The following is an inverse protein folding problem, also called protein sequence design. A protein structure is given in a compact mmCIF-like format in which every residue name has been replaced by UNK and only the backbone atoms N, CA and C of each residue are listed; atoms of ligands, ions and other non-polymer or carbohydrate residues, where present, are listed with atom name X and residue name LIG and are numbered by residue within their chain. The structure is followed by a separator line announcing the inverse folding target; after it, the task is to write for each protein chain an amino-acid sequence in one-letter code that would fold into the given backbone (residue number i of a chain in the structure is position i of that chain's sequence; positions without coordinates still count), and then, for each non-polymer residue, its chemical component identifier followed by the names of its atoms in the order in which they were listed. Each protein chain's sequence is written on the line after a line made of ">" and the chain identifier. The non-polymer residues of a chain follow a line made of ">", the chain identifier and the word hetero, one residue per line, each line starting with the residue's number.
data_IF_511406467481
#
_entry.id   IF_511406467481
#
_cell.length_a   1.000
_cell.length_b   1.000
_cell.length_c   1.000
_cell.angle_alpha   90.00
_cell.angle_beta   90.00
_cell.angle_gamma   90.00
#
_symmetry.space_group_name_H-M   'P 1'
#
loop_
_entity.id
_entity.type
_entity.pdbx_description
1 polymer ?
#
# COMPACT_ATOMS: atom_id res chain seq x y z
N UNK A 1 -79.94 5.60 52.63
CA UNK A 1 -79.66 6.59 51.78
C UNK A 1 -78.39 5.78 51.25
N UNK A 2 -78.41 5.86 49.42
CA UNK A 2 -77.02 5.35 49.17
C UNK A 2 -77.01 5.24 47.89
N UNK A 3 -76.11 6.14 47.23
CA UNK A 3 -75.94 7.12 46.11
C UNK A 3 -75.46 5.89 44.69
N UNK A 4 -76.68 6.31 43.45
CA UNK A 4 -76.26 5.80 42.44
C UNK A 4 -74.96 5.90 41.93
N UNK A 5 -74.37 4.76 41.48
CA UNK A 5 -73.14 5.00 40.59
C UNK A 5 -73.33 4.33 39.06
N UNK A 6 -73.23 5.43 38.54
CA UNK A 6 -73.06 5.23 36.79
C UNK A 6 -72.21 4.69 36.38
N UNK A 7 -72.36 3.28 35.41
CA UNK A 7 -71.45 2.86 34.86
C UNK A 7 -70.84 3.86 33.32
N UNK A 8 -69.88 4.29 33.20
CA UNK A 8 -69.35 4.88 32.18
C UNK A 8 -68.62 3.68 30.98
N UNK A 9 -69.16 4.10 29.92
CA UNK A 9 -68.94 3.23 28.63
C UNK A 9 -67.11 3.77 28.04
N UNK A 10 -66.53 2.54 27.76
CA UNK A 10 -65.47 2.65 27.13
C UNK A 10 -65.49 2.91 26.06
N UNK A 11 -64.50 4.33 25.72
CA UNK A 11 -64.38 4.31 24.21
C UNK A 11 -63.05 3.57 23.36
N UNK A 12 -63.56 3.25 22.11
CA UNK A 12 -62.58 2.74 21.71
C UNK A 12 -61.09 3.21 21.21
N UNK A 13 -59.96 2.10 21.12
CA UNK A 13 -58.54 2.79 21.21
C UNK A 13 -58.16 3.56 19.56
N UNK A 14 -57.08 4.68 20.02
CA UNK A 14 -57.46 5.27 18.73
C UNK A 14 -56.18 4.39 18.14
N UNK A 15 -55.96 4.54 16.28
CA UNK A 15 -55.19 3.43 16.08
C UNK A 15 -54.31 4.39 15.68
N UNK A 16 -52.59 4.29 15.76
CA UNK A 16 -51.36 4.56 16.17
C UNK A 16 -51.15 3.97 14.33
N UNK A 17 -51.15 4.66 13.30
CA UNK A 17 -50.65 4.31 12.12
C UNK A 17 -49.43 4.38 12.39
N UNK A 18 -48.60 3.65 11.54
CA UNK A 18 -47.06 2.88 11.11
C UNK A 18 -46.35 4.57 10.90
N UNK A 19 -45.33 4.75 12.27
CA UNK A 19 -44.15 5.94 12.26
C UNK A 19 -43.21 5.90 11.29
N UNK A 20 -43.58 6.38 10.22
CA UNK A 20 -42.41 6.42 9.13
C UNK A 20 -40.54 6.98 10.02
N UNK A 21 -39.39 5.85 9.65
CA UNK A 21 -38.09 6.05 10.19
C UNK A 21 -37.74 7.76 9.80
N UNK A 22 -36.94 8.47 10.52
CA UNK A 22 -36.23 9.74 10.26
C UNK A 22 -35.74 9.48 9.31
N UNK A 23 -35.98 10.56 8.67
CA UNK A 23 -35.38 10.83 7.06
C UNK A 23 -34.02 11.65 7.54
N UNK A 24 -33.01 10.46 7.86
CA UNK A 24 -31.24 10.99 7.46
C UNK A 24 -31.18 11.27 6.13
N UNK A 25 -31.26 12.66 5.83
CA UNK A 25 -30.54 13.14 4.86
C UNK A 25 -29.97 14.23 5.23
N UNK A 26 -28.52 13.63 5.56
CA UNK A 26 -27.28 15.16 5.48
C UNK A 26 -27.13 15.55 3.99
N UNK A 27 -26.85 16.80 3.77
CA UNK A 27 -26.77 16.99 2.59
C UNK A 27 -25.09 16.36 2.41
N UNK A 28 -25.00 16.28 0.80
CA UNK A 28 -23.99 15.72 0.30
C UNK A 28 -22.88 16.77 0.33
N UNK A 29 -22.03 16.52 0.75
CA UNK A 29 -20.65 17.26 1.02
C UNK A 29 -19.86 16.83 -0.23
N UNK A 30 -20.13 18.27 -1.06
CA UNK A 30 -19.67 18.27 -2.28
C UNK A 30 -17.96 18.47 -2.28
N UNK A 31 -17.05 17.03 -2.16
CA UNK A 31 -15.67 17.08 -2.08
C UNK A 31 -15.28 17.58 -3.24
N UNK A 32 -14.56 18.72 -4.01
CA UNK A 32 -14.07 19.00 -5.10
C UNK A 32 -13.33 17.34 -5.53
N UNK A 33 -13.62 16.75 -6.34
CA UNK A 33 -12.93 15.90 -7.05
C UNK A 33 -11.60 16.61 -8.26
N UNK A 34 -10.65 16.37 -7.28
CA UNK A 34 -9.31 17.07 -8.00
C UNK A 34 -8.92 16.08 -9.48
N UNK A 35 -9.40 15.97 -10.54
CA UNK A 35 -9.12 15.03 -11.60
C UNK A 35 -8.05 15.16 -12.16
N UNK A 36 -6.95 15.63 -11.21
CA UNK A 36 -5.36 15.90 -11.86
C UNK A 36 -4.51 15.09 -11.62
N UNK A 37 -4.59 13.56 -10.66
CA UNK A 37 -3.93 12.39 -10.60
C UNK A 37 -4.01 11.68 -11.64
N UNK A 38 -2.92 12.01 -12.58
CA UNK A 38 -2.54 11.05 -13.58
C UNK A 38 -1.54 10.18 -13.05
N UNK A 39 -1.58 9.01 -13.56
CA UNK A 39 -0.75 8.18 -13.35
C UNK A 39 0.44 8.52 -13.85
N UNK A 40 1.66 8.33 -12.97
CA UNK A 40 2.79 9.07 -13.51
C UNK A 40 3.28 8.48 -14.59
N UNK A 41 3.74 8.71 -15.72
CA UNK A 41 4.52 7.63 -17.05
C UNK A 41 5.79 7.24 -16.66
N UNK A 42 6.30 7.57 -15.59
CA UNK A 42 7.70 7.62 -15.60
C UNK A 42 7.34 5.94 -14.70
N UNK A 43 6.47 5.56 -14.30
CA UNK A 43 6.44 4.12 -13.47
C UNK A 43 6.92 3.01 -14.97
N UNK A 44 6.47 3.28 -15.71
CA UNK A 44 7.38 2.19 -16.94
C UNK A 44 8.72 2.30 -17.07
N UNK A 45 8.95 3.68 -17.09
CA UNK A 45 10.44 3.95 -17.53
C UNK A 45 11.44 3.25 -16.28
N UNK A 46 11.03 2.98 -15.33
CA UNK A 46 11.46 2.53 -13.69
C UNK A 46 12.09 1.46 -13.71
N UNK A 47 11.21 0.34 -14.67
CA UNK A 47 11.11 -1.25 -14.82
C UNK A 47 12.35 -1.30 -15.71
N UNK A 48 12.73 -2.46 -15.31
CA UNK A 48 14.43 -2.74 -16.20
C UNK A 48 13.67 -3.15 -17.73
N UNK A 49 14.11 -3.41 -18.65
CA UNK A 49 13.90 -4.03 -19.43
C UNK A 49 14.15 -5.46 -19.44
N UNK A 50 13.51 -6.34 -20.38
CA UNK A 50 12.96 -7.78 -20.11
C UNK A 50 13.87 -8.89 -20.40
N UNK A 51 15.28 -8.33 -21.01
CA UNK A 51 16.54 -9.01 -21.29
C UNK A 51 17.32 -9.08 -20.06
N UNK A 52 17.05 -8.43 -18.80
CA UNK A 52 17.83 -8.64 -17.65
C UNK A 52 17.23 -8.80 -16.71
N UNK A 53 16.24 -9.70 -16.94
CA UNK A 53 15.08 -10.13 -15.52
C UNK A 53 15.12 -11.54 -14.94
N UNK A 54 16.48 -11.25 -14.27
CA UNK A 54 16.58 -12.58 -13.34
C UNK A 54 16.01 -12.09 -12.38
N UNK A 55 15.41 -10.95 -11.89
CA UNK A 55 15.26 -10.43 -10.19
C UNK A 55 14.00 -10.59 -10.09
N UNK A 56 13.13 -10.55 -8.58
CA UNK A 56 11.67 -10.46 -8.38
C UNK A 56 11.28 -8.59 -8.53
N UNK A 57 10.07 -9.07 -9.33
CA UNK A 57 9.52 -7.65 -8.83
C UNK A 57 8.13 -7.50 -7.81
N UNK A 58 8.38 -6.41 -6.99
CA UNK A 58 7.46 -6.30 -6.31
C UNK A 58 6.80 -4.34 -6.66
N UNK A 59 5.66 -4.27 -7.07
CA UNK A 59 5.16 -2.74 -6.57
C UNK A 59 3.85 -2.47 -5.79
N UNK A 60 3.99 -1.56 -4.65
CA UNK A 60 2.84 -1.57 -4.36
C UNK A 60 2.35 0.15 -3.77
N UNK A 61 1.01 0.15 -3.97
CA UNK A 61 0.39 1.52 -3.56
C UNK A 61 -1.12 1.96 -4.18
N UNK A 62 -1.39 3.19 -4.04
CA UNK A 62 -2.36 3.71 -4.53
C UNK A 62 -2.57 4.50 -6.09
N UNK A 63 -2.99 3.20 -7.17
CA UNK A 63 -2.84 3.86 -8.33
C UNK A 63 -4.19 4.18 -8.86
N UNK A 64 -5.23 4.46 -7.85
CA UNK A 64 -6.12 4.99 -8.29
C UNK A 64 -7.03 4.52 -9.50
N UNK A 65 -6.66 2.92 -9.69
CA UNK A 65 -7.17 2.29 -10.57
C UNK A 65 -8.30 1.34 -10.05
N UNK A 66 -9.31 1.31 -11.33
CA UNK A 66 -10.29 0.57 -10.54
C UNK A 66 -10.57 -0.42 -11.56
N UNK A 67 -10.14 -1.94 -11.13
CA UNK A 67 -9.66 -3.26 -12.52
C UNK A 67 -10.76 -4.01 -12.17
N UNK A 68 -11.54 -3.98 -11.66
CA UNK A 68 -12.80 -5.11 -10.84
C UNK A 68 -11.91 -6.41 -10.85
N UNK A 69 -12.91 -7.37 -11.15
CA UNK A 69 -12.11 -8.85 -11.77
C UNK A 69 -11.45 -9.22 -13.17
N UNK A 70 -11.08 -8.09 -13.75
CA UNK A 70 -10.96 -8.49 -15.44
C UNK A 70 -9.41 -8.46 -15.03
N UNK A 71 -9.05 -10.02 -16.25
CA UNK A 71 -7.92 -9.84 -15.82
C UNK A 71 -6.23 -9.19 -16.36
N UNK A 72 -5.44 -9.48 -15.82
CA UNK A 72 -4.24 -8.73 -15.78
C UNK A 72 -3.41 -9.57 -16.25
N UNK A 73 -3.88 -10.56 -17.02
CA UNK A 73 -2.89 -11.49 -17.94
C UNK A 73 -3.91 -11.61 -19.71
N UNK A 74 -2.80 -12.49 -20.62
CA UNK A 74 -3.38 -12.49 -21.31
C UNK A 74 -3.01 -14.42 -21.41
N UNK A 75 -4.23 -14.70 -21.80
CA UNK A 75 -4.40 -16.71 -21.65
C UNK A 75 -3.27 -16.63 -22.93
N UNK A 76 -2.42 -17.41 -23.12
CA UNK A 76 -1.92 -17.86 -24.00
C UNK A 76 -2.23 -19.11 -25.22
N UNK A 77 -2.09 -19.13 -26.16
CA UNK A 77 -2.54 -19.92 -27.15
C UNK A 77 -1.44 -20.66 -27.28
N UNK A 78 -1.89 -22.08 -26.32
CA UNK A 78 -1.10 -23.36 -26.51
C UNK A 78 -0.63 -23.60 -28.13
N UNK A 79 -1.57 -23.72 -28.95
CA UNK A 79 -1.19 -23.87 -30.57
C UNK A 79 -0.32 -22.90 -31.10
N UNK A 80 -0.14 -22.02 -30.92
CA UNK A 80 1.04 -21.18 -31.32
C UNK A 80 2.63 -21.74 -31.07
N UNK A 81 2.56 -22.12 -29.69
CA UNK A 81 3.98 -22.86 -29.53
C UNK A 81 4.60 -23.61 -30.71
N UNK A 82 4.02 -24.78 -30.87
CA UNK A 82 4.08 -25.83 -31.82
C UNK A 82 4.15 -25.32 -33.10
N UNK A 83 3.03 -24.18 -33.40
CA UNK A 83 3.75 -23.86 -34.96
C UNK A 83 4.91 -23.22 -34.73
N UNK A 84 5.31 -22.28 -34.05
CA UNK A 84 6.29 -21.16 -34.28
C UNK A 84 7.69 -21.72 -33.72
N UNK A 85 7.67 -22.68 -33.19
CA UNK A 85 9.08 -23.23 -32.81
C UNK A 85 10.00 -22.45 -31.62
N UNK A 86 9.16 -22.15 -30.87
CA UNK A 86 10.02 -20.60 -30.47
C UNK A 86 11.17 -21.06 -28.85
N UNK A 87 11.86 -20.23 -29.18
CA UNK A 87 13.17 -20.20 -29.06
C UNK A 87 13.55 -19.85 -27.63
N UNK A 88 14.27 -20.46 -26.43
CA UNK A 88 14.13 -20.34 -25.16
C UNK A 88 13.93 -18.60 -24.68
N UNK A 89 14.54 -17.64 -25.69
CA UNK A 89 15.09 -16.03 -25.57
C UNK A 89 13.14 -15.17 -26.10
N UNK A 90 12.22 -16.20 -26.36
CA UNK A 90 10.98 -15.64 -26.84
C UNK A 90 10.36 -15.07 -25.79
N UNK A 91 9.61 -13.54 -25.82
CA UNK A 91 9.05 -12.99 -24.86
C UNK A 91 7.63 -13.83 -24.70
N UNK A 92 6.95 -14.61 -25.71
CA UNK A 92 5.62 -15.04 -25.86
C UNK A 92 5.90 -16.60 -24.94
N UNK A 93 7.51 -17.22 -25.02
CA UNK A 93 7.67 -18.64 -23.91
C UNK A 93 7.35 -18.10 -22.78
N UNK A 94 9.04 -16.75 -22.44
CA UNK A 94 8.68 -16.72 -21.22
C UNK A 94 7.37 -15.98 -20.37
N UNK A 95 6.40 -15.01 -21.21
CA UNK A 95 4.66 -14.80 -20.53
C UNK A 95 4.02 -16.39 -20.30
N UNK A 96 4.32 -17.54 -20.92
CA UNK A 96 3.88 -18.78 -20.87
C UNK A 96 4.69 -19.59 -19.70
N UNK A 97 5.38 -19.52 -19.14
CA UNK A 97 6.24 -19.97 -18.18
C UNK A 97 5.64 -19.32 -16.87
N UNK A 98 5.29 -17.45 -16.93
CA UNK A 98 5.22 -17.04 -16.19
C UNK A 98 3.53 -17.04 -15.37
N UNK A 99 2.53 -17.33 -16.61
CA UNK A 99 1.30 -17.87 -16.41
C UNK A 99 0.92 -19.35 -16.04
N UNK A 100 1.81 -19.91 -16.47
CA UNK A 100 1.99 -21.84 -15.53
C UNK A 100 2.75 -21.67 -14.53
N UNK A 101 3.59 -20.71 -13.78
CA UNK A 101 4.01 -20.50 -12.39
C UNK A 101 3.51 -20.21 -11.34
N UNK A 102 2.07 -19.54 -11.92
CA UNK A 102 0.96 -19.00 -11.20
C UNK A 102 0.15 -20.21 -10.70
N UNK A 103 -0.21 -20.95 -12.08
CA UNK A 103 -1.46 -22.17 -11.83
C UNK A 103 -0.77 -23.03 -10.84
N UNK A 104 0.63 -23.84 -11.02
CA UNK A 104 1.59 -24.61 -10.65
C UNK A 104 1.83 -24.19 -8.73
N UNK A 105 1.79 -22.85 -8.23
CA UNK A 105 1.82 -22.26 -7.15
C UNK A 105 0.75 -21.93 -6.76
N UNK A 106 -0.89 -23.08 -7.42
CA UNK A 106 -2.23 -22.99 -6.36
C UNK A 106 -2.76 -21.42 -6.34
N UNK A 107 -2.40 -20.46 -7.07
CA UNK A 107 -2.85 -19.18 -7.11
C UNK A 107 -3.48 -18.89 -8.24
N UNK A 108 -5.03 -18.57 -7.85
CA UNK A 108 -6.30 -17.84 -8.63
C UNK A 108 -5.96 -17.17 -9.83
N UNK A 109 -5.77 -17.69 -11.00
CA UNK A 109 -5.13 -16.84 -12.24
C UNK A 109 -7.13 -15.31 -12.11
N UNK A 110 -7.58 -16.29 -12.13
CA UNK A 110 -9.32 -15.36 -11.97
C UNK A 110 -9.06 -14.58 -10.63
N UNK A 111 -9.30 -13.26 -10.83
CA UNK A 111 -9.19 -12.43 -9.36
C UNK A 111 -11.01 -11.87 -8.85
N UNK A 112 -11.15 -12.10 -7.70
CA UNK A 112 -12.19 -11.75 -6.94
C UNK A 112 -11.96 -10.50 -6.62
N UNK A 113 -13.14 -9.61 -6.20
CA UNK A 113 -12.86 -8.15 -5.63
C UNK A 113 -14.15 -8.08 -4.76
N UNK A 114 -14.30 -7.46 -3.70
CA UNK A 114 -15.47 -6.79 -3.02
C UNK A 114 -15.94 -5.61 -3.15
N UNK A 115 -15.25 -4.94 -4.81
CA UNK A 115 -15.56 -3.80 -5.22
C UNK A 115 -16.80 -3.73 -6.60
N UNK A 116 -17.99 -3.80 -6.16
CA UNK A 116 -18.52 -3.69 -7.37
C UNK A 116 -18.83 -2.04 -8.06
N UNK A 117 -17.47 -1.53 -8.40
CA UNK A 117 -17.12 -0.57 -9.26
C UNK A 117 -17.03 -0.72 -10.44
N UNK A 118 -17.54 -0.43 -11.63
CA UNK A 118 -17.32 -0.12 -13.20
C UNK A 118 -15.67 0.02 -13.07
N UNK A 119 -14.74 -0.76 -13.83
CA UNK A 119 -13.69 -0.39 -14.30
C UNK A 119 -13.33 1.25 -15.03
N UNK A 120 -12.72 1.76 -14.35
CA UNK A 120 -11.75 3.41 -15.02
C UNK A 120 -10.82 3.37 -15.93
N UNK A 121 -10.83 4.38 -16.62
CA UNK A 121 -9.67 4.48 -17.53
C UNK A 121 -8.04 4.67 -17.20
N UNK A 122 -7.64 4.49 -15.57
CA UNK A 122 -6.62 3.94 -15.04
C UNK A 122 -6.25 2.86 -14.67
N UNK A 123 -7.83 1.64 -14.46
CA UNK A 123 -8.25 0.27 -14.50
C UNK A 123 -7.30 -0.57 -15.75
N UNK A 124 -7.68 0.27 -16.64
CA UNK A 124 -7.86 -0.31 -18.41
C UNK A 124 -6.72 -0.31 -18.54
N UNK A 125 -5.40 1.35 -17.91
CA UNK A 125 -3.93 1.00 -18.13
C UNK A 125 -2.96 0.68 -17.25
N UNK A 126 -3.89 -0.13 -15.98
CA UNK A 126 -3.13 -0.73 -14.92
C UNK A 126 -3.22 -2.37 -15.51
N UNK A 127 -3.92 -3.17 -15.63
CA UNK A 127 -4.81 -4.08 -16.17
C UNK A 127 -3.35 -4.42 -17.98
N UNK A 128 -3.34 -3.31 -19.08
CA UNK A 128 -2.55 -3.19 -19.89
C UNK A 128 -0.84 -2.93 -19.75
N UNK A 129 -0.42 -2.61 -18.40
CA UNK A 129 0.32 -2.52 -17.40
C UNK A 129 1.53 -3.91 -17.34
N UNK A 130 0.48 -4.53 -16.65
CA UNK A 130 0.40 -5.30 -16.08
C UNK A 130 0.84 -6.50 -17.01
N UNK A 131 0.13 -6.70 -18.26
CA UNK A 131 0.18 -7.74 -19.21
C UNK A 131 1.55 -7.54 -19.72
N UNK A 132 1.90 -6.32 -20.06
CA UNK A 132 3.57 -5.50 -20.39
C UNK A 132 4.36 -5.78 -19.90
N UNK A 133 4.11 -5.85 -19.00
CA UNK A 133 5.36 -5.74 -17.93
C UNK A 133 5.57 -7.29 -17.23
N UNK A 134 4.38 -8.39 -17.17
CA UNK A 134 4.63 -9.80 -16.92
C UNK A 134 4.52 -9.57 -15.66
N UNK A 135 3.82 -8.75 -14.63
CA UNK A 135 3.39 -8.78 -13.19
C UNK A 135 2.15 -8.97 -13.31
N UNK A 136 1.48 -9.16 -12.23
CA UNK A 136 0.26 -9.47 -11.62
C UNK A 136 -0.47 -8.68 -10.62
N UNK A 137 -1.25 -8.95 -10.60
CA UNK A 137 -2.32 -8.37 -9.17
C UNK A 137 -2.18 -9.54 -8.64
N UNK A 138 -1.80 -9.34 -7.34
CA UNK A 138 -1.94 -9.92 -6.17
C UNK A 138 -3.16 -9.89 -5.30
N UNK A 139 -3.76 -8.57 -5.13
CA UNK A 139 -4.99 -8.86 -4.48
C UNK A 139 -6.26 -10.03 -4.95
N UNK A 140 -6.38 -10.53 -3.99
CA UNK A 140 -7.44 -12.06 -4.11
C UNK A 140 -6.47 -12.88 -4.25
N UNK A 141 -5.27 -12.98 -4.49
CA UNK A 141 -4.16 -14.36 -5.08
C UNK A 141 -3.50 -14.86 -3.80
N UNK A 142 -3.25 -14.57 -2.94
CA UNK A 142 -1.97 -14.96 -1.91
C UNK A 142 -2.57 -15.38 -0.85
N UNK A 143 -2.57 -16.55 -0.26
CA UNK A 143 -2.83 -16.77 1.00
C UNK A 143 -4.33 -16.47 1.67
N UNK A 144 -4.24 -15.88 2.81
CA UNK A 144 -5.46 -15.10 3.32
C UNK A 144 -6.11 -14.38 2.52
N UNK A 145 -5.75 -14.32 1.36
CA UNK A 145 -6.68 -13.28 0.26
C UNK A 145 -7.30 -14.11 -0.42
N UNK A 146 -6.92 -15.16 -0.83
CA UNK A 146 -7.78 -15.98 -1.91
C UNK A 146 -8.63 -15.92 -1.96
N UNK A 147 -9.26 -15.75 -3.03
CA UNK A 147 -10.84 -15.38 -3.56
C UNK A 147 -11.68 -14.47 -3.07
N UNK A 148 -11.06 -13.52 -2.11
CA UNK A 148 -11.79 -12.35 -1.35
C UNK A 148 -11.42 -10.98 -1.75
N UNK A 149 -10.44 -10.53 -2.10
CA UNK A 149 -10.21 -8.89 -3.19
C UNK A 149 -10.75 -7.96 -2.10
N UNK A 150 -10.64 -7.75 -1.11
CA UNK A 150 -11.11 -6.45 -0.01
C UNK A 150 -10.44 -5.20 -0.21
N UNK A 151 -11.51 -4.76 -0.02
CA UNK A 151 -11.82 -3.28 -0.92
C UNK A 151 -10.42 -2.45 0.00
N UNK A 152 -9.68 -1.86 -0.58
CA UNK A 152 -8.24 -0.82 0.33
C UNK A 152 -8.78 0.23 0.15
N UNK A 153 -9.77 1.12 0.05
CA UNK A 153 -10.55 2.03 0.14
C UNK A 153 -12.08 2.49 0.87
N UNK A 154 -12.48 2.80 1.78
CA UNK A 154 -13.12 3.16 2.11
C UNK A 154 -14.99 2.39 2.55
N UNK A 155 -14.30 0.74 2.44
CA UNK A 155 -14.94 -0.29 2.05
C UNK A 155 -16.07 -0.05 0.85
N UNK A 156 -15.12 1.06 -0.13
CA UNK A 156 -16.04 0.95 -1.26
C UNK A 156 -15.13 0.87 -2.46
N UNK A 157 -13.87 0.83 -2.78
CA UNK A 157 -13.01 0.53 -3.79
C UNK A 157 -12.16 -0.42 -3.29
N UNK A 158 -11.45 -0.97 -4.43
CA UNK A 158 -10.12 -1.30 -4.43
C UNK A 158 -8.79 -0.12 -5.17
N UNK A 159 -8.10 0.23 -4.77
CA UNK A 159 -7.44 1.21 -5.53
C UNK A 159 -5.65 0.96 -5.49
N UNK A 160 -5.38 0.67 -3.84
CA UNK A 160 -4.21 0.30 -3.64
C UNK A 160 -3.84 -1.40 -3.79
N UNK A 161 -2.98 -1.43 -4.72
CA UNK A 161 -2.73 -3.21 -5.68
C UNK A 161 -1.41 -2.83 -5.22
N UNK A 162 -0.88 -4.40 -4.80
CA UNK A 162 -0.01 -5.06 -4.62
C UNK A 162 0.14 -5.66 -6.53
N UNK A 163 1.65 -5.64 -6.55
CA UNK A 163 1.84 -5.97 -8.45
C UNK A 163 3.23 -6.98 -8.04
N UNK A 164 2.87 -8.03 -8.38
CA UNK A 164 4.08 -8.93 -8.80
C UNK A 164 4.66 -9.76 -9.70
N UNK A 165 6.04 -10.03 -9.95
CA UNK A 165 6.49 -11.14 -10.71
C UNK A 165 5.78 -12.59 -10.60
N UNK A 166 5.57 -13.55 -11.14
CA UNK A 166 4.91 -14.88 -10.85
C UNK A 166 5.95 -15.53 -10.20
N UNK A 167 6.91 -15.34 -10.77
CA UNK A 167 8.54 -15.98 -9.12
C UNK A 167 8.35 -15.65 -7.83
N UNK A 168 7.83 -14.06 -7.52
CA UNK A 168 7.62 -13.51 -6.13
C UNK A 168 6.85 -14.44 -5.75
N UNK A 169 5.52 -14.56 -6.09
CA UNK A 169 4.35 -14.76 -5.56
C UNK A 169 4.24 -16.28 -4.89
N UNK A 170 5.70 -17.36 -4.46
CA UNK A 170 6.15 -18.17 -4.22
C UNK A 170 6.53 -18.02 -2.79
N UNK A 171 6.60 -16.48 -2.51
CA UNK A 171 7.52 -16.14 -1.75
C UNK A 171 6.75 -15.05 -0.85
N UNK A 172 5.47 -15.17 -0.81
CA UNK A 172 4.24 -14.49 -0.48
C UNK A 172 4.31 -15.13 0.98
N UNK A 173 4.52 -15.19 1.88
CA UNK A 173 4.39 -15.62 3.12
C UNK A 173 2.49 -15.76 3.55
N UNK A 174 2.64 -14.05 3.78
CA UNK A 174 1.03 -13.34 4.07
C UNK A 174 1.24 -11.88 3.25
N UNK A 175 -0.65 -12.50 3.16
CA UNK A 175 -1.35 -11.08 2.51
C UNK A 175 -2.00 -10.92 3.60
N UNK A 176 -2.61 -9.34 3.70
CA UNK A 176 -4.41 -9.36 3.96
C UNK A 176 -4.33 -7.71 4.27
N UNK A 177 -5.46 -7.38 3.53
CA UNK A 177 -6.13 -5.90 3.64
C UNK A 177 -6.47 -5.88 5.18
N UNK A 178 -5.63 -4.93 6.40
CA UNK A 178 -6.27 -4.51 7.12
C UNK A 178 -7.48 -3.68 7.32
N UNK A 179 -7.95 -3.92 8.81
CA UNK A 179 -9.11 -2.96 8.69
C UNK A 179 -8.75 -1.47 8.81
N UNK A 180 -9.70 -0.44 8.66
CA UNK A 180 -9.32 0.73 8.42
C UNK A 180 -9.01 1.00 9.82
N UNK A 181 -8.03 2.10 9.94
CA UNK A 181 -7.41 2.80 11.30
C UNK A 181 -7.08 4.21 10.65
N UNK A 182 -8.35 5.13 11.77
CA UNK A 182 -7.96 6.51 11.49
C UNK A 182 -7.08 7.09 11.85
N UNK A 183 -6.53 6.63 12.62
CA UNK A 183 -5.40 7.27 13.30
C UNK A 183 -4.36 7.60 12.02
N UNK A 184 -3.95 6.85 11.39
CA UNK A 184 -3.23 6.08 9.99
C UNK A 184 -3.85 6.65 8.47
N UNK A 185 -4.79 6.64 8.44
CA UNK A 185 -5.51 7.36 7.23
C UNK A 185 -6.88 7.50 7.19
N UNK A 186 -6.99 8.83 6.57
CA UNK A 186 -8.53 9.13 6.22
C UNK A 186 -9.56 8.21 5.67
N UNK A 187 -8.93 7.68 4.48
CA UNK A 187 -9.82 6.74 3.62
C UNK A 187 -9.10 5.17 3.06
N UNK A 188 -7.84 5.02 3.81
CA UNK A 188 -7.38 4.17 3.10
C UNK A 188 -6.94 2.88 4.07
N UNK A 189 -7.50 1.63 3.84
CA UNK A 189 -6.91 0.50 4.64
C UNK A 189 -5.85 0.12 4.24
N UNK A 190 -4.68 -0.55 5.59
CA UNK A 190 -3.57 -1.06 4.95
C UNK A 190 -3.11 -2.35 4.39
N UNK A 191 -1.83 -3.05 3.35
CA UNK A 191 -1.76 -3.73 3.08
C UNK A 191 -0.77 -4.12 3.84
N UNK A 192 -0.90 -5.35 4.32
CA UNK A 192 0.19 -6.22 5.58
C UNK A 192 0.53 -7.46 4.04
N UNK A 193 2.05 -7.72 3.97
CA UNK A 193 2.42 -8.38 3.22
C UNK A 193 3.80 -9.04 4.08
N UNK A 194 3.96 -9.84 3.98
CA UNK A 194 5.46 -10.72 4.57
C UNK A 194 5.80 -11.50 3.27
N UNK A 195 7.15 -11.51 2.89
CA UNK A 195 7.65 -12.15 2.32
C UNK A 195 8.63 -13.55 3.35
N UNK A 196 9.14 -14.76 2.24
CA UNK A 196 9.51 -15.81 2.95
C UNK A 196 11.18 -15.27 2.20
N UNK A 197 11.81 -14.71 3.69
CA UNK A 197 13.34 -14.85 3.45
C UNK A 197 13.82 -15.90 3.08
N UNK A 198 14.52 -16.50 1.94
CA UNK A 198 15.45 -17.33 1.54
C UNK A 198 16.83 -16.47 1.87
N UNK A 199 17.44 -17.66 2.44
CA UNK A 199 18.82 -17.42 3.02
C UNK A 199 19.60 -17.78 1.48
N UNK A 200 19.77 -17.14 0.46
CA UNK A 200 20.83 -17.55 -0.52
C UNK A 200 21.97 -17.28 0.13
N UNK A 201 23.07 -18.64 0.86
CA UNK A 201 24.09 -18.73 1.36
C UNK A 201 24.84 -18.99 -0.64
N UNK A 202 25.12 -17.63 -0.85
CA UNK A 202 26.24 -17.51 -2.42
C UNK A 202 27.20 -15.96 -2.01
N UNK A 203 28.05 -16.10 -2.37
CA UNK A 203 28.88 -15.01 -2.66
C UNK A 203 29.18 -13.70 -3.42
N UNK A 204 28.79 -12.76 -2.48
CA UNK A 204 28.32 -11.38 -3.29
C UNK A 204 29.71 -11.28 -4.26
N UNK A 205 29.90 -11.23 -5.23
CA UNK A 205 30.98 -10.37 -6.58
C UNK A 205 30.11 -9.49 -7.03
N UNK A 206 30.76 -8.57 -6.06
CA UNK A 206 30.15 -7.09 -6.00
C UNK A 206 30.63 -6.22 -7.78
N UNK A 207 29.38 -6.42 -8.74
CA UNK A 207 29.59 -5.30 -9.60
C UNK A 207 28.77 -4.08 -9.67
N UNK A 208 28.89 -3.36 -8.53
CA UNK A 208 28.06 -2.24 -8.31
C UNK A 208 28.15 -1.04 -9.47
N UNK A 209 27.37 -0.67 -10.01
CA UNK A 209 27.20 0.18 -11.27
C UNK A 209 26.98 1.14 -10.30
N UNK A 210 28.25 2.28 -10.23
CA UNK A 210 27.97 3.67 -9.89
C UNK A 210 27.33 4.61 -10.09
N UNK A 211 27.65 4.99 -8.70
CA UNK A 211 26.75 6.82 -8.67
C UNK A 211 25.46 7.01 -7.90
N UNK A 212 25.17 5.87 -6.67
CA UNK A 212 24.22 6.63 -5.48
C UNK A 212 24.81 7.00 -4.30
N UNK A 213 24.87 7.93 -4.17
CA UNK A 213 25.32 8.01 -2.50
C UNK A 213 24.52 7.98 -1.62
N UNK A 214 24.85 6.45 -1.51
CA UNK A 214 23.85 5.84 -0.33
C UNK A 214 24.44 6.47 1.17
N UNK A 215 24.00 7.30 2.04
CA UNK A 215 24.06 6.89 3.58
C UNK A 215 23.67 5.17 4.12
N UNK A 216 24.66 4.94 4.30
CA UNK A 216 25.24 3.30 4.78
C UNK A 216 24.73 3.77 6.01
N UNK A 217 24.31 2.76 7.03
CA UNK A 217 24.23 2.70 8.81
C UNK A 217 25.88 2.19 8.88
N UNK A 218 26.66 2.65 9.38
CA UNK A 218 27.93 1.74 10.28
C UNK A 218 27.32 1.51 11.20
N UNK A 219 27.40 -0.22 11.86
CA UNK A 219 27.16 -0.71 13.18
C UNK A 219 28.28 -0.02 14.13
N UNK A 220 29.52 0.36 13.77
CA UNK A 220 30.93 0.69 14.44
C UNK A 220 30.49 2.08 15.72
N UNK A 221 29.18 2.57 14.65
CA UNK A 221 29.06 4.07 15.09
C UNK A 221 27.71 3.83 16.13
N UNK A 222 26.75 2.66 16.18
CA UNK A 222 25.84 2.26 17.00
C UNK A 222 25.59 3.10 18.14
N UNK A 223 26.52 2.71 19.03
CA UNK A 223 26.95 2.96 20.68
C UNK A 223 26.82 4.36 20.76
N UNK A 224 27.91 5.16 19.77
CA UNK A 224 28.27 6.36 19.37
C UNK A 224 26.20 7.01 19.01
N UNK A 225 25.85 6.72 17.98
CA UNK A 225 24.08 6.98 18.40
C UNK A 225 23.33 6.95 19.24
N UNK A 226 23.34 5.44 20.01
CA UNK A 226 22.60 5.44 20.93
C UNK A 226 23.22 6.65 22.45
N UNK A 227 23.99 6.73 22.52
CA UNK A 227 25.08 7.98 23.68
C UNK A 227 24.38 9.14 23.26
N UNK A 228 24.26 9.71 21.87
CA UNK A 228 23.91 11.23 21.52
C UNK A 228 22.41 11.33 21.62
N UNK A 229 21.27 10.24 21.51
CA UNK A 229 19.99 9.89 21.56
C UNK A 229 19.96 10.48 23.57
N UNK A 230 20.97 9.51 24.35
CA UNK A 230 21.09 9.51 26.01
C UNK A 230 21.62 11.62 26.32
N UNK A 231 22.60 11.53 25.10
CA UNK A 231 23.27 12.88 25.67
C UNK A 231 21.71 13.76 25.35
N UNK A 232 20.71 13.80 24.53
CA UNK A 232 19.81 14.93 24.79
C UNK A 232 18.62 14.68 25.34
N UNK A 233 18.97 13.94 26.22
CA UNK A 233 18.02 13.51 27.50
C UNK A 233 17.02 15.07 28.20
N UNK A 234 17.76 16.39 27.99
CA UNK A 234 16.88 17.34 28.11
C UNK A 234 16.25 17.85 27.39
N UNK A 235 16.37 17.54 25.97
CA UNK A 235 15.80 17.81 24.95
C UNK A 235 14.31 16.97 25.09
N UNK A 236 14.57 15.42 25.04
CA UNK A 236 13.29 14.59 25.40
C UNK A 236 12.17 15.20 26.39
N UNK A 237 13.15 15.58 27.60
CA UNK A 237 12.35 15.68 28.72
C UNK A 237 11.39 16.95 28.57
N UNK A 238 12.01 18.33 27.85
CA UNK A 238 10.98 19.76 27.41
C UNK A 238 10.13 18.75 26.08
N UNK A 239 10.64 17.67 25.04
CA UNK A 239 9.24 17.27 24.07
C UNK A 239 8.33 16.99 24.64
N UNK A 240 8.42 15.95 25.83
CA UNK A 240 7.78 15.03 26.69
C UNK A 240 6.79 16.29 27.74
N UNK A 241 7.08 17.07 28.58
CA UNK A 241 6.40 17.99 29.26
C UNK A 241 5.61 19.13 28.06
N UNK A 242 6.28 19.16 27.30
CA UNK A 242 5.06 19.83 26.54
C UNK A 242 4.09 19.68 25.69
N UNK A 243 4.20 17.84 25.62
CA UNK A 243 3.06 16.87 24.77
C UNK A 243 2.12 16.73 25.97
N UNK A 244 2.65 17.12 27.83
CA UNK A 244 1.41 17.02 28.44
C UNK A 244 1.02 17.77 29.07
N UNK A 245 1.55 19.24 28.88
CA UNK A 245 0.99 20.57 28.49
C UNK A 245 -0.04 20.62 27.68
N UNK A 246 0.47 20.42 26.30
CA UNK A 246 -0.96 20.09 25.38
C UNK A 246 -1.80 19.36 25.68
N UNK A 247 -1.54 18.18 26.29
CA UNK A 247 -2.37 17.07 27.00
C UNK A 247 -3.59 17.57 27.96
N UNK A 248 -2.76 18.24 28.64
CA UNK A 248 -3.86 18.64 29.93
C UNK A 248 -4.66 19.96 29.48
N UNK A 249 -4.37 20.58 27.87
CA UNK A 249 -5.04 21.77 27.82
C UNK A 249 -6.53 21.37 26.78
N UNK A 250 -7.46 21.99 27.12
CA UNK A 250 -8.58 21.35 26.65
C UNK A 250 -9.23 22.11 24.79
N UNK A 251 -7.74 22.51 24.70
CA UNK A 251 -7.47 23.10 22.95
C UNK A 251 -5.97 23.05 22.80
N UNK A 252 -5.72 22.79 21.49
CA UNK A 252 -4.47 22.48 21.26
C UNK A 252 -4.84 23.11 19.64
N UNK A 253 -3.46 23.64 19.34
CA UNK A 253 -3.20 24.25 17.70
C UNK A 253 -2.08 24.24 17.03
N UNK A 254 -2.44 24.27 15.73
CA UNK A 254 -1.38 23.78 14.92
C UNK A 254 -0.12 23.94 14.90
N UNK A 255 0.15 25.23 15.54
CA UNK A 255 1.38 25.82 16.27
C UNK A 255 2.07 24.66 16.96
N UNK A 256 1.19 24.31 17.83
CA UNK A 256 1.82 23.19 19.05
C UNK A 256 2.50 22.31 18.55
N UNK A 257 1.56 21.22 17.78
CA UNK A 257 1.85 20.21 16.92
C UNK A 257 3.24 20.85 16.28
N UNK A 258 2.93 21.56 15.43
CA UNK A 258 4.31 22.38 14.35
C UNK A 258 5.78 22.43 15.73
N UNK A 259 5.45 22.96 16.85
CA UNK A 259 6.88 22.84 17.87
C UNK A 259 7.67 21.62 17.73
N UNK A 260 6.36 20.79 18.35
CA UNK A 260 6.60 19.64 18.80
C UNK A 260 7.50 18.65 17.92
N UNK A 261 6.53 18.93 16.50
CA UNK A 261 7.31 18.02 15.62
C UNK A 261 8.54 18.71 15.03
N UNK A 262 9.20 19.80 15.09
CA UNK A 262 9.88 20.50 14.83
C UNK A 262 11.08 20.13 15.59
N UNK A 263 10.95 19.62 17.14
CA UNK A 263 11.85 19.85 18.46
C UNK A 263 12.44 17.75 18.24
N UNK A 264 10.97 17.42 17.94
CA UNK A 264 11.77 15.76 17.43
C UNK A 264 12.29 15.48 16.12
N UNK A 265 12.18 15.90 15.16
CA UNK A 265 13.03 16.14 14.22
C UNK A 265 14.55 17.24 14.45
N UNK A 266 14.52 18.03 15.03
CA UNK A 266 15.76 17.98 14.98
C UNK A 266 16.37 17.40 16.11
N UNK A 267 16.00 16.79 16.74
CA UNK A 267 16.94 15.77 17.38
C UNK A 267 17.16 14.64 16.78
N UNK A 268 16.16 13.62 15.93
CA UNK A 268 16.50 12.95 14.58
C UNK A 268 17.55 13.29 14.04
N UNK A 269 17.17 14.89 13.58
CA UNK A 269 18.41 15.36 12.72
C UNK A 269 20.16 15.56 12.75
N UNK A 270 19.94 16.18 14.51
CA UNK A 270 21.42 15.86 15.23
C UNK A 270 21.97 15.09 15.48
N UNK A 271 21.08 13.75 15.83
CA UNK A 271 21.79 12.37 15.66
C UNK A 271 22.12 11.47 14.78
N UNK A 272 21.25 12.01 13.88
CA UNK A 272 21.77 11.61 12.07
C UNK A 272 23.50 12.46 11.91
N UNK A 273 23.02 13.52 12.17
CA UNK A 273 24.41 14.15 11.29
C UNK A 273 26.03 13.54 12.39
N UNK A 274 25.83 13.54 13.71
CA UNK A 274 27.10 13.12 14.32
C UNK A 274 27.27 11.47 13.85
N UNK A 275 26.58 10.73 13.61
CA UNK A 275 26.39 9.05 13.70
C UNK A 275 26.33 8.58 12.14
N UNK A 276 25.67 8.80 11.28
CA UNK A 276 25.69 8.82 9.39
C UNK A 276 26.87 9.45 8.82
N UNK A 277 27.62 8.61 8.08
CA UNK A 277 28.57 9.21 7.27
C UNK A 277 28.43 10.21 6.64
N UNK A 278 29.11 10.91 6.41
CA UNK A 278 28.86 12.06 5.27
C UNK A 278 29.10 11.70 3.91
N UNK A 279 28.68 11.81 3.20
CA UNK A 279 28.77 11.53 1.54
C UNK A 279 30.20 11.74 1.46
N UNK A 280 31.20 10.48 1.31
CA UNK A 280 32.47 10.41 0.37
C UNK A 280 32.39 11.33 -0.94
N UNK A 281 32.76 12.07 -0.99
CA UNK A 281 32.67 12.72 -2.79
C UNK A 281 34.22 12.52 -2.91
N UNK A 282 34.02 11.39 -3.55
CA UNK A 282 35.73 10.82 -4.70
C UNK A 282 35.98 12.38 -5.52
N UNK A 283 37.17 12.95 -5.33
CA UNK A 283 37.52 13.90 -6.03
C UNK A 283 37.84 13.35 -7.33
N UNK A 284 37.06 14.13 -8.46
CA UNK A 284 37.46 13.46 -10.04
C UNK A 284 38.87 13.75 -10.41
N UNK A 285 39.52 12.48 -10.70
CA UNK A 285 40.97 12.61 -11.42
C UNK A 285 40.69 13.57 -12.73
N UNK A 286 41.16 14.61 -12.89
CA UNK A 286 41.14 15.28 -13.75
C UNK A 286 41.86 14.77 -14.80
N UNK A 287 41.34 14.41 -16.16
CA UNK A 287 41.90 13.77 -17.40
C UNK A 287 43.16 14.30 -17.94
N UNK A 288 44.58 13.58 -17.82
CA UNK A 288 45.65 14.57 -18.24
C UNK A 288 45.10 14.97 -19.88
N UNK A 289 45.21 16.07 -19.90
CA UNK A 289 45.60 16.28 -21.75
C UNK A 289 46.49 16.59 -21.78
#
# INVERSE_FOLDING_TARGET
>A
MNPQHQQGTPQPPTDHGPQQPPSDQDPPISVPVNNNRTMPNNLMQSIPPQDNRTGFVSLIGDLNAKTGTRDDFIVPDESLIDIFELESDNEILSYMLDYEQLKLQNKPLSRTSECHCNINNYGHKLLDMCKKLHVFIANSRPVSDIGIGRTTCKHVSVIDYLLLSSKLFSLVDEFEILDFISLFSDVHNAIHIVFKSVLLHNEITHDTSQNATTIKWNDNKRNEFVNTFHNSRDQLTNIMNDLENIYTRDTCTQQDIDNVTGEINELFHNTAKTTLSKPHYKSRKKPNS
#
